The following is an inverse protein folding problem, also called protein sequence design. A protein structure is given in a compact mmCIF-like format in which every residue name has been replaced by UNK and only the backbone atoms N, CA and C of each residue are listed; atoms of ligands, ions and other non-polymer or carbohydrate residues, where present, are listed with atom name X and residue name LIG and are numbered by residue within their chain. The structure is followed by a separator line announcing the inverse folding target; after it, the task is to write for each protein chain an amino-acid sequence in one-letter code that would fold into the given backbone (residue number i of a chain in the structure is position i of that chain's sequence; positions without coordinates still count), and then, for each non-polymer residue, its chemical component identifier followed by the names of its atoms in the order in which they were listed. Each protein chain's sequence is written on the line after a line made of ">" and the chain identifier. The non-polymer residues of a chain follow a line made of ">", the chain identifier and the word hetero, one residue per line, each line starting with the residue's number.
data_IF_751571693986
#
_entry.id   IF_751571693986
#
_cell.length_a   1.000
_cell.length_b   1.000
_cell.length_c   1.000
_cell.angle_alpha   90.00
_cell.angle_beta   90.00
_cell.angle_gamma   90.00
#
_symmetry.space_group_name_H-M   'P 1'
#
loop_
_entity.id
_entity.type
_entity.pdbx_description
1 polymer ?
#
# COMPACT_ATOMS: atom_id res chain seq x y z
N UNK A 1 -17.66 10.20 1.24
CA UNK A 1 -18.17 8.95 1.44
C UNK A 1 -16.96 8.15 1.75
N UNK A 2 -16.45 7.52 0.89
CA UNK A 2 -15.79 6.57 0.65
C UNK A 2 -14.50 6.19 1.47
N UNK A 3 -13.94 7.54 1.42
CA UNK A 3 -12.37 7.37 3.06
C UNK A 3 -12.71 7.90 4.40
N UNK A 4 -14.26 8.18 4.53
CA UNK A 4 -14.76 8.25 6.04
C UNK A 4 -15.04 7.26 6.16
N UNK A 5 -15.74 6.16 5.34
CA UNK A 5 -16.20 5.04 5.87
C UNK A 5 -14.91 4.09 6.64
N UNK A 6 -13.87 3.96 4.92
CA UNK A 6 -12.34 3.15 5.35
C UNK A 6 -11.98 4.06 6.60
N UNK A 7 -11.63 4.79 6.94
CA UNK A 7 -10.75 5.60 7.90
C UNK A 7 -11.72 5.15 9.34
N UNK A 8 -12.98 5.46 9.25
CA UNK A 8 -13.63 5.20 10.46
C UNK A 8 -13.46 3.82 10.59
N UNK A 9 -13.77 2.60 9.71
CA UNK A 9 -13.81 1.37 10.06
C UNK A 9 -12.43 0.80 10.49
N UNK A 10 -11.22 1.45 9.66
CA UNK A 10 -9.87 0.89 10.28
C UNK A 10 -9.76 1.60 11.36
N UNK A 11 -10.48 2.64 12.41
CA UNK A 11 -10.46 3.12 13.64
C UNK A 11 -10.79 1.57 14.25
N UNK A 12 -12.13 1.46 14.07
CA UNK A 12 -13.14 0.46 14.81
C UNK A 12 -12.22 -0.81 15.08
N UNK A 13 -11.64 -1.44 13.84
CA UNK A 13 -11.12 -2.78 13.98
C UNK A 13 -9.74 -2.78 14.03
N UNK A 14 -8.98 -1.76 14.40
CA UNK A 14 -7.65 -1.85 14.94
C UNK A 14 -7.44 -3.04 15.48
N UNK A 15 -7.54 -3.56 16.41
CA UNK A 15 -6.74 -4.47 17.38
C UNK A 15 -7.18 -6.11 16.46
N UNK A 16 -8.29 -6.14 16.16
CA UNK A 16 -8.77 -7.09 15.37
C UNK A 16 -7.90 -7.36 14.50
N UNK A 17 -7.50 -6.21 13.32
CA UNK A 17 -7.14 -6.40 12.07
C UNK A 17 -5.61 -6.12 12.51
N UNK A 18 -5.00 -6.13 13.28
CA UNK A 18 -3.17 -6.38 14.25
C UNK A 18 -3.47 -8.06 14.44
N UNK A 19 -4.52 -8.69 15.43
CA UNK A 19 -4.52 -10.03 15.57
C UNK A 19 -4.43 -10.70 13.86
N UNK A 20 -5.26 -10.46 12.73
CA UNK A 20 -5.31 -10.95 11.63
C UNK A 20 -4.20 -10.84 10.59
N UNK A 21 -3.48 -10.41 10.94
CA UNK A 21 -1.45 -9.93 10.52
C UNK A 21 -0.84 -11.63 10.59
N UNK A 22 0.09 -11.43 9.36
CA UNK A 22 0.55 -12.89 9.46
C UNK A 22 1.20 -12.25 8.03
N UNK A 23 2.50 -13.52 7.82
CA UNK A 23 3.72 -13.06 7.06
C UNK A 23 3.57 -13.71 5.42
N UNK A 24 2.44 -13.62 4.73
CA UNK A 24 2.12 -14.38 3.37
C UNK A 24 2.58 -13.47 2.60
N UNK A 25 2.28 -12.23 2.91
CA UNK A 25 2.66 -10.91 1.46
C UNK A 25 3.80 -10.17 1.87
N UNK A 26 5.24 -10.81 2.81
CA UNK A 26 6.19 -10.82 2.75
C UNK A 26 6.95 -10.59 1.51
N UNK A 27 6.69 -12.20 0.60
CA UNK A 27 6.87 -12.49 -0.82
C UNK A 27 6.80 -11.35 -1.57
N UNK A 28 6.10 -10.23 -1.38
CA UNK A 28 6.54 -9.45 -2.48
C UNK A 28 7.13 -8.22 -1.33
N UNK A 29 7.29 -7.96 -0.30
CA UNK A 29 8.31 -7.00 -0.13
C UNK A 29 10.24 -7.08 -0.51
N UNK A 30 10.28 -8.84 -0.24
CA UNK A 30 11.44 -9.24 -0.87
C UNK A 30 11.37 -8.68 -2.64
N UNK A 31 10.60 -8.87 -3.19
CA UNK A 31 10.25 -8.62 -4.40
C UNK A 31 11.00 -7.36 -4.73
N UNK A 32 10.44 -6.01 -3.56
CA UNK A 32 10.80 -4.44 -4.08
C UNK A 32 12.30 -4.78 -3.40
N UNK A 33 13.02 -5.23 -1.89
CA UNK A 33 14.13 -5.41 -1.65
C UNK A 33 15.25 -5.51 -2.74
N UNK A 34 14.64 -6.78 -3.53
CA UNK A 34 16.36 -6.97 -4.97
C UNK A 34 16.05 -5.58 -5.47
N UNK A 35 15.99 -4.83 -5.22
CA UNK A 35 16.18 -3.52 -6.64
C UNK A 35 16.70 -2.02 -5.41
N UNK A 36 16.90 -2.75 -4.04
CA UNK A 36 17.11 -1.42 -3.04
C UNK A 36 18.11 -1.95 -2.65
N UNK A 37 19.22 -0.96 -2.31
CA UNK A 37 20.46 -0.95 -1.37
C UNK A 37 20.03 -0.85 -0.13
N UNK A 38 21.00 -1.28 0.98
CA UNK A 38 20.86 -1.46 2.21
C UNK A 38 20.33 0.11 2.77
N UNK A 39 19.85 0.31 3.61
CA UNK A 39 19.85 1.82 4.29
C UNK A 39 18.75 3.18 3.37
N UNK A 40 18.21 2.45 2.49
CA UNK A 40 17.16 3.01 1.30
C UNK A 40 16.11 3.57 2.19
N UNK A 41 15.71 4.70 1.68
CA UNK A 41 14.50 5.16 2.53
C UNK A 41 13.20 4.22 1.79
N UNK A 42 12.42 3.71 2.33
CA UNK A 42 11.06 3.28 1.85
C UNK A 42 9.61 4.37 2.57
N UNK A 43 8.48 4.28 1.68
CA UNK A 43 7.38 4.62 1.70
C UNK A 43 6.43 3.43 1.81
N UNK A 44 6.14 3.16 3.02
CA UNK A 44 4.52 2.07 3.26
C UNK A 44 3.59 2.73 2.99
N UNK A 45 3.06 2.80 1.98
CA UNK A 45 1.84 3.68 1.48
C UNK A 45 0.03 3.02 2.38
N UNK A 46 -0.07 3.26 3.15
CA UNK A 46 -1.12 2.23 3.49
C UNK A 46 -1.00 1.11 4.88
N UNK A 47 0.09 1.79 5.23
CA UNK A 47 1.32 1.28 6.41
C UNK A 47 0.00 0.25 7.56
N UNK A 48 -0.87 0.63 8.11
CA UNK A 48 -1.71 -0.26 8.69
C UNK A 48 -1.18 0.05 10.30
N UNK A 49 -0.99 -1.38 10.69
CA UNK A 49 -0.32 -1.54 11.92
C UNK A 49 1.39 -1.98 11.46
N UNK A 50 1.74 -1.77 10.53
CA UNK A 50 2.93 -1.70 10.22
C UNK A 50 3.63 -3.07 10.10
N UNK A 51 2.65 -4.45 10.78
CA UNK A 51 3.09 -5.71 10.60
C UNK A 51 2.83 -6.01 9.50
N UNK A 52 3.09 -7.19 8.52
CA UNK A 52 3.92 -7.39 8.85
C UNK A 52 5.56 -6.85 7.99
N UNK A 53 4.90 -5.73 7.08
CA UNK A 53 5.71 -5.11 6.19
C UNK A 53 6.74 -4.21 6.40
N UNK A 54 6.10 -3.12 7.18
CA UNK A 54 7.04 -1.94 7.62
C UNK A 54 8.11 -2.40 8.81
N UNK A 55 7.80 -3.65 9.80
CA UNK A 55 8.70 -4.71 10.27
C UNK A 55 9.82 -4.93 9.91
N UNK A 56 9.50 -5.89 8.70
CA UNK A 56 10.16 -6.96 7.85
C UNK A 56 11.21 -5.73 7.07
N UNK A 57 11.20 -4.48 6.39
CA UNK A 57 11.30 -3.65 5.95
C UNK A 57 12.49 -2.85 6.86
N UNK A 58 12.30 -2.60 7.77
CA UNK A 58 12.67 -1.83 9.32
C UNK A 58 14.16 -2.29 9.45
N UNK A 59 14.78 -3.70 8.90
CA UNK A 59 15.84 -4.47 9.19
C UNK A 59 16.64 -4.21 8.43
N UNK A 60 16.53 -3.89 7.45
CA UNK A 60 17.72 -2.81 6.52
C UNK A 60 17.21 -1.88 6.01
N UNK A 61 16.12 -1.05 6.08
CA UNK A 61 16.24 0.07 5.35
C UNK A 61 15.42 1.21 6.42
N UNK A 62 15.39 2.60 5.69
CA UNK A 62 14.55 3.86 6.81
C UNK A 62 13.09 3.78 6.15
N UNK A 63 12.17 2.94 6.90
CA UNK A 63 10.90 2.96 6.84
C UNK A 63 10.09 4.26 7.48
N UNK A 64 9.59 4.54 6.49
CA UNK A 64 8.32 5.97 6.34
C UNK A 64 7.34 5.03 6.01
N UNK A 65 6.22 5.15 7.36
CA UNK A 65 4.34 4.82 6.91
C UNK A 65 3.77 5.68 7.11
N UNK A 66 2.92 6.01 6.14
CA UNK A 66 1.29 6.44 6.09
C UNK A 66 -0.02 6.01 6.41
N UNK A 67 -0.80 6.22 6.83
CA UNK A 67 -2.53 5.74 7.21
C UNK A 67 -3.01 6.74 7.18
N UNK A 68 -4.48 6.67 6.89
CA UNK A 68 -5.38 7.33 6.89
C UNK A 68 -5.86 7.05 8.53
N UNK A 69 -6.07 6.12 8.91
CA UNK A 69 -6.50 5.85 10.49
C UNK A 69 -5.20 5.84 11.39
N UNK A 70 -5.94 7.11 12.20
CA UNK A 70 -5.10 7.20 13.42
C UNK A 70 -4.56 6.19 14.50
N UNK A 71 -5.70 5.37 14.59
CA UNK A 71 -5.32 4.05 15.41
C UNK A 71 -4.40 3.07 14.57
N UNK A 72 -4.08 2.86 13.33
CA UNK A 72 -3.17 2.00 12.54
C UNK A 72 -2.01 2.64 12.75
N UNK A 73 -2.04 3.91 12.75
CA UNK A 73 -0.80 5.29 12.93
C UNK A 73 -0.31 4.62 14.46
N UNK A 74 -0.94 4.68 15.63
CA UNK A 74 -0.98 4.43 16.87
C UNK A 74 -0.01 3.09 16.86
N UNK A 75 -0.36 2.05 16.44
CA UNK A 75 -0.08 0.62 16.14
C UNK A 75 0.93 0.69 15.72
N UNK A 76 1.13 1.28 14.64
CA UNK A 76 3.02 1.38 13.63
C UNK A 76 3.75 1.63 14.73
N UNK A 77 3.53 2.43 14.80
CA UNK A 77 4.61 3.24 16.20
C UNK A 77 5.30 2.53 17.09
N UNK A 78 3.85 1.62 17.45
CA UNK A 78 3.99 0.63 19.05
C UNK A 78 4.75 -0.21 18.40
N UNK A 79 4.46 -1.16 17.38
CA UNK A 79 5.07 -2.45 16.44
C UNK A 79 6.33 -2.09 15.95
N UNK A 80 6.50 -0.69 15.59
CA UNK A 80 7.60 -0.87 14.59
C UNK A 80 8.65 0.21 14.89
N UNK A 81 9.05 0.90 16.36
CA UNK A 81 9.68 1.50 17.25
C UNK A 81 10.48 2.42 15.82
N UNK A 82 11.31 1.74 15.02
CA UNK A 82 12.67 2.28 14.82
C UNK A 82 12.09 3.36 13.17
N UNK A 83 10.26 2.85 13.14
CA UNK A 83 9.80 3.45 11.81
C UNK A 83 9.81 5.14 11.65
N UNK A 84 9.04 5.61 10.59
CA UNK A 84 8.97 6.97 10.46
C UNK A 84 7.08 7.04 10.41
N UNK A 85 6.30 7.01 11.42
CA UNK A 85 5.15 7.11 11.23
C UNK A 85 4.22 8.19 11.38
N UNK A 86 3.14 8.53 10.47
CA UNK A 86 2.29 9.84 10.48
C UNK A 86 1.01 9.78 9.82
N UNK A 87 -0.22 9.60 10.04
CA UNK A 87 -1.16 9.80 9.75
C UNK A 87 -1.32 11.12 8.42
N UNK A 88 -1.99 10.36 7.13
CA UNK A 88 -1.48 11.11 6.21
C UNK A 88 -2.39 10.71 4.91
N UNK A 89 -3.07 11.40 3.47
CA UNK A 89 -3.42 10.81 2.89
C UNK A 89 -2.55 10.50 1.81
N UNK A 90 -2.33 9.44 0.91
CA UNK A 90 -1.69 9.32 -0.06
C UNK A 90 -1.77 10.39 -1.50
N UNK A 91 -2.90 11.08 -1.23
CA UNK A 91 -2.55 12.05 -2.36
C UNK A 91 -1.88 12.92 -1.92
N UNK A 92 -1.59 13.21 -0.48
CA UNK A 92 -0.71 14.24 -0.29
C UNK A 92 -0.03 14.12 1.23
N UNK A 93 0.71 13.37 1.26
CA UNK A 93 1.22 12.19 2.22
C UNK A 93 2.63 13.80 2.78
N UNK A 94 2.42 14.91 2.43
CA UNK A 94 3.23 15.98 2.94
C UNK A 94 5.16 15.76 3.09
N UNK A 95 5.27 14.80 1.79
CA UNK A 95 6.73 14.79 1.55
C UNK A 95 7.24 15.17 0.43
N UNK A 96 8.46 15.95 0.36
CA UNK A 96 9.11 16.29 -0.91
C UNK A 96 9.18 15.66 -1.89
N UNK A 97 9.68 15.87 -3.36
CA UNK A 97 9.47 14.90 -4.54
C UNK A 97 11.38 14.34 -4.18
N UNK A 98 11.22 13.29 -4.93
CA UNK A 98 12.41 12.77 -5.14
C UNK A 98 12.60 11.78 -3.06
N UNK A 99 11.83 11.89 -2.83
CA UNK A 99 12.36 11.51 -1.22
C UNK A 99 13.15 9.96 -1.27
N UNK A 100 12.15 9.15 -2.01
CA UNK A 100 12.34 7.71 -1.43
C UNK A 100 12.98 6.95 -2.30
N UNK A 101 13.62 6.00 -1.94
CA UNK A 101 14.19 5.14 -3.02
C UNK A 101 13.22 3.81 -3.32
N UNK A 102 12.10 3.91 -2.80
CA UNK A 102 10.81 2.79 -2.84
C UNK A 102 10.21 2.77 -2.14
N UNK A 103 8.51 2.96 -3.07
CA UNK A 103 7.11 2.65 -2.39
C UNK A 103 6.99 1.38 -2.59
N UNK A 104 5.98 0.95 -1.13
CA UNK A 104 5.29 0.02 -1.62
C UNK A 104 3.91 0.23 -1.12
N UNK A 105 2.33 -0.34 -1.65
CA UNK A 105 1.20 0.16 -1.48
C UNK A 105 0.60 -1.54 -1.52
N UNK A 106 0.23 -2.01 -0.44
CA UNK A 106 -0.47 -3.23 -0.40
C UNK A 106 -1.71 -2.97 0.38
N UNK A 107 -2.97 -3.73 -0.41
CA UNK A 107 -3.87 -3.28 0.14
C UNK A 107 -4.76 -2.03 0.15
N UNK A 108 -4.00 -1.41 0.12
CA UNK A 108 -4.54 0.12 0.47
C UNK A 108 -5.06 0.99 -0.67
N UNK A 109 -4.55 0.78 -1.64
CA UNK A 109 -5.21 1.45 -3.05
C UNK A 109 -6.49 1.35 -3.36
N UNK A 110 -6.80 0.26 -2.94
CA UNK A 110 -8.20 -0.87 -2.93
C UNK A 110 -9.48 0.12 -2.33
N UNK A 111 -8.78 0.49 -1.37
CA UNK A 111 -9.86 1.74 -0.77
C UNK A 111 -10.25 3.11 -1.28
N UNK A 112 -9.36 3.23 -2.03
CA UNK A 112 -9.76 4.57 -2.93
C UNK A 112 -10.43 4.75 -3.77
N UNK A 113 -11.26 5.57 -3.85
CA UNK A 113 -11.93 5.97 -5.36
C UNK A 113 -11.16 5.68 -6.15
N UNK A 114 -11.37 4.56 -7.52
CA UNK A 114 -10.35 4.05 -8.70
C UNK A 114 -10.60 5.67 -9.54
N UNK A 115 -11.02 6.59 -9.68
CA UNK A 115 -11.27 7.78 -10.27
C UNK A 115 -9.70 8.56 -9.76
N UNK A 116 -9.24 8.66 -8.52
CA UNK A 116 -8.01 9.38 -8.11
C UNK A 116 -6.77 8.47 -7.96
N UNK A 117 -6.76 6.80 -9.04
CA UNK A 117 -5.82 5.81 -8.64
C UNK A 117 -4.68 6.56 -9.48
N UNK A 118 -5.09 7.53 -10.38
CA UNK A 118 -4.24 7.81 -11.65
C UNK A 118 -3.42 9.21 -10.57
N UNK A 119 -4.01 10.08 -10.06
CA UNK A 119 -3.49 11.02 -9.24
C UNK A 119 -2.61 10.13 -8.62
N UNK A 120 -2.90 9.27 -7.76
CA UNK A 120 -2.28 8.90 -6.89
C UNK A 120 -0.34 8.12 -7.54
N UNK A 121 -1.32 7.34 -8.12
CA UNK A 121 0.33 6.92 -8.99
C UNK A 121 1.05 8.00 -9.88
N UNK A 122 0.80 8.40 -10.21
CA UNK A 122 1.27 10.13 -10.52
C UNK A 122 2.43 10.66 -8.89
N UNK A 123 1.37 11.30 -8.16
CA UNK A 123 2.10 11.28 -6.89
C UNK A 123 3.25 10.40 -6.00
N UNK A 124 3.10 9.23 -6.46
CA UNK A 124 3.98 8.51 -6.09
C UNK A 124 5.38 8.16 -7.28
N UNK A 125 4.90 8.54 -8.13
CA UNK A 125 6.32 8.40 -9.37
C UNK A 125 7.03 10.02 -9.06
N UNK A 126 6.50 11.44 -8.65
CA UNK A 126 7.59 11.87 -8.27
C UNK A 126 7.66 12.04 -6.73
N UNK A 127 7.46 11.22 -6.37
CA UNK A 127 7.83 10.93 -4.52
C UNK A 127 9.13 10.31 -4.87
N UNK A 128 9.14 9.68 -5.92
CA UNK A 128 10.11 8.01 -5.77
C UNK A 128 11.86 8.91 -6.96
N UNK A 129 13.01 8.73 -6.17
CA UNK A 129 14.01 8.61 -6.68
C UNK A 129 13.98 8.66 -8.43
N UNK A 130 14.91 8.77 -9.08
CA UNK A 130 15.46 8.33 -10.80
C UNK A 130 16.58 7.65 -9.94
N UNK A 131 16.83 6.24 -10.07
CA UNK A 131 16.12 5.22 -10.50
C UNK A 131 15.14 4.88 -8.74
N UNK A 132 14.10 5.13 -9.00
CA UNK A 132 12.91 4.65 -7.54
C UNK A 132 11.99 3.25 -8.33
N UNK A 133 11.58 2.68 -7.07
CA UNK A 133 10.75 1.62 -7.24
C UNK A 133 9.01 1.52 -6.69
N UNK A 134 8.39 0.78 -7.65
CA UNK A 134 7.06 0.72 -6.99
C UNK A 134 6.08 -0.44 -6.72
N UNK A 135 6.11 -1.06 -5.62
CA UNK A 135 5.37 -2.46 -5.84
C UNK A 135 3.78 -1.97 -4.82
N UNK A 136 3.07 -2.18 -5.65
CA UNK A 136 1.55 -1.65 -5.37
C UNK A 136 0.38 -3.04 -5.72
N UNK A 137 0.25 -3.28 -4.82
CA UNK A 137 -1.51 -4.23 -5.19
C UNK A 137 -2.60 -3.23 -5.37
N UNK A 138 -3.62 -4.04 -6.42
CA UNK A 138 -4.40 -3.32 -7.34
C UNK A 138 -5.28 -4.66 -7.65
N UNK A 139 -6.54 -4.17 -7.91
CA UNK A 139 -7.83 -4.89 -8.27
C UNK A 139 -7.77 -5.76 -9.18
N UNK A 140 -8.15 -7.26 -9.32
CA UNK A 140 -7.66 -8.08 -10.84
C UNK A 140 -9.17 -7.76 -11.32
N UNK A 141 -10.17 -7.95 -10.91
CA UNK A 141 -11.57 -7.00 -11.68
C UNK A 141 -12.43 -5.96 -11.62
N UNK A 142 -12.74 -5.91 -12.11
CA UNK A 142 -13.41 -4.03 -12.03
C UNK A 142 -14.55 -4.43 -10.86
N UNK A 143 -14.07 -3.53 -9.88
CA UNK A 143 -15.26 -3.76 -8.88
C UNK A 143 -15.53 -2.47 -8.01
N UNK A 144 -16.56 -2.03 -7.15
CA UNK A 144 -16.51 -1.37 -6.39
C UNK A 144 -18.05 -0.99 -5.76
N UNK A 145 -17.78 -1.13 -4.38
CA UNK A 145 -18.96 -0.78 -3.37
C UNK A 145 -18.37 -1.01 -1.20
N UNK A 146 -19.93 -1.27 -0.92
CA UNK A 146 -19.50 -1.46 0.59
C UNK A 146 -19.67 -2.33 0.58
N UNK A 147 -18.94 -3.15 1.74
CA UNK A 147 -19.18 -4.86 2.16
C UNK A 147 -18.68 -4.68 3.77
N UNK A 148 -18.83 -5.73 4.51
CA UNK A 148 -18.35 -5.97 5.89
C UNK A 148 -17.12 -6.34 5.71
N UNK A 149 -15.69 -5.94 6.60
CA UNK A 149 -15.08 -6.65 7.02
C UNK A 149 -14.39 -6.44 8.36
N UNK A 150 -14.10 -8.05 8.85
CA UNK A 150 -14.15 -7.94 10.47
C UNK A 150 -15.23 -7.19 11.17
N UNK A 151 -16.31 -7.33 10.50
CA UNK A 151 -17.87 -6.93 11.43
C UNK A 151 -17.94 -5.79 11.42
N UNK A 152 -16.85 -4.86 10.20
CA UNK A 152 -17.06 -3.28 10.13
C UNK A 152 -17.59 -2.84 8.98
N UNK A 153 -18.43 -2.19 8.24
CA UNK A 153 -18.46 -1.50 6.86
C UNK A 153 -17.07 -0.74 6.27
N UNK A 154 -17.21 -1.19 5.05
CA UNK A 154 -15.52 -0.96 4.46
C UNK A 154 -16.25 -0.37 3.24
N UNK A 155 -15.15 0.49 2.42
CA UNK A 155 -15.61 0.38 0.51
C UNK A 155 -14.44 0.18 -0.01
N UNK A 156 -14.71 -0.52 -1.36
CA UNK A 156 -13.79 -0.93 -2.07
C UNK A 156 -13.81 -0.55 -2.91
N UNK A 157 -13.02 0.50 -3.98
CA UNK A 157 -13.10 0.79 -5.54
C UNK A 157 -11.40 0.45 -6.31
N UNK A 158 -12.11 -0.42 -7.58
CA UNK A 158 -10.56 -0.68 -8.39
C UNK A 158 -11.19 -0.99 -9.59
N UNK A 159 -10.62 -0.60 -10.89
CA UNK A 159 -10.46 -1.41 -12.15
C UNK A 159 -10.03 -2.52 -11.85
N UNK A 160 -10.53 -3.13 -13.00
CA UNK A 160 -9.90 -4.42 -13.48
C UNK A 160 -8.12 -4.47 -14.38
N UNK A 161 -7.71 -5.56 -13.94
CA UNK A 161 -6.02 -5.60 -14.80
C UNK A 161 -6.09 -4.93 -15.87
N UNK A 162 -6.67 -4.49 -16.78
CA UNK A 162 -6.31 -4.09 -18.03
C UNK A 162 -6.16 -2.42 -17.91
N UNK A 163 -7.06 -2.12 -17.19
CA UNK A 163 -7.19 -0.76 -16.77
C UNK A 163 -5.97 -0.27 -15.58
N UNK A 164 -5.85 -1.16 -14.64
CA UNK A 164 -4.59 -0.91 -14.02
C UNK A 164 -3.32 -0.75 -13.95
N UNK A 165 -3.00 -1.32 -15.26
CA UNK A 165 -1.44 -1.68 -16.15
C UNK A 165 -1.65 -0.45 -17.22
N UNK A 166 -2.78 -0.02 -17.27
CA UNK A 166 -2.86 1.81 -18.23
C UNK A 166 -2.49 2.39 -17.35
N UNK A 167 -2.96 2.51 -16.24
CA UNK A 167 -2.69 4.06 -15.49
C UNK A 167 -1.23 3.80 -14.58
N UNK A 168 -1.12 2.98 -14.78
CA UNK A 168 0.71 2.74 -14.34
C UNK A 168 1.48 3.21 -15.11
N UNK A 169 1.12 2.68 -16.82
CA UNK A 169 2.36 3.19 -17.96
C UNK A 169 1.65 4.66 -17.99
N UNK A 170 0.54 5.46 -18.13
CA UNK A 170 0.24 6.81 -17.82
C UNK A 170 0.78 7.61 -16.73
N UNK A 171 0.97 7.10 -15.53
CA UNK A 171 1.65 7.71 -14.56
C UNK A 171 3.29 7.48 -15.10
N UNK A 172 3.41 6.89 -15.81
CA UNK A 172 4.83 7.14 -16.36
C UNK A 172 6.19 6.08 -15.69
N UNK A 173 5.53 5.21 -15.33
CA UNK A 173 5.88 3.71 -14.66
C UNK A 173 5.95 2.42 -16.01
N UNK A 174 7.48 2.25 -15.87
CA UNK A 174 7.83 1.06 -16.34
C UNK A 174 7.81 -0.10 -15.67
N UNK A 175 6.52 -1.25 -16.02
CA UNK A 175 6.80 -2.45 -15.39
C UNK A 175 7.50 -3.51 -15.70
N UNK A 176 8.03 -3.76 -14.60
CA UNK A 176 9.25 -4.74 -14.59
C UNK A 176 8.67 -6.50 -14.36
N UNK A 177 7.46 -6.18 -12.80
CA UNK A 177 7.14 -7.57 -13.01
C UNK A 177 5.89 -7.57 -12.73
N UNK A 178 5.00 -8.28 -12.59
CA UNK A 178 3.51 -8.59 -12.43
C UNK A 178 2.64 -9.95 -12.06
N UNK A 179 2.01 -10.19 -10.99
CA UNK A 179 1.32 -11.52 -10.44
C UNK A 179 0.05 -11.49 -9.92
N UNK A 180 -0.79 -11.89 -10.67
CA UNK A 180 -1.92 -12.57 -10.17
C UNK A 180 -1.57 -13.35 -8.60
N UNK A 181 -2.52 -12.89 -7.44
CA UNK A 181 -2.42 -13.59 -6.73
C UNK A 181 -3.21 -14.14 -5.69
N UNK A 182 -3.78 -15.38 -5.33
CA UNK A 182 -4.69 -15.37 -4.43
C UNK A 182 -4.46 -15.80 -3.18
N UNK A 183 -5.12 -15.25 -1.90
CA UNK A 183 -4.72 -15.44 -0.61
C UNK A 183 -4.89 -16.83 -0.30
N UNK A 184 -3.41 -17.28 0.46
CA UNK A 184 -4.02 -18.79 0.61
C UNK A 184 -4.89 -19.01 1.50
N UNK A 185 -5.21 -18.14 2.12
CA UNK A 185 -6.31 -18.41 3.95
C UNK A 185 -7.92 -17.80 3.20
N UNK A 186 -7.77 -17.38 1.63
CA UNK A 186 -8.77 -16.96 0.97
C UNK A 186 -8.94 -16.96 -0.54
N UNK A 187 -9.00 -17.77 -1.53
CA UNK A 187 -9.08 -18.25 -2.59
C UNK A 187 -9.87 -17.37 -3.79
N UNK A 188 -10.71 -16.50 -2.45
CA UNK A 188 -11.77 -15.64 -3.21
C UNK A 188 -10.72 -13.98 -3.48
N UNK A 189 -10.32 -13.73 -2.13
CA UNK A 189 -9.41 -12.74 -2.35
C UNK A 189 -7.99 -12.91 -3.14
N UNK A 190 -8.30 -12.24 -4.50
CA UNK A 190 -7.24 -12.08 -5.59
C UNK A 190 -7.22 -10.90 -5.99
N UNK A 191 -5.66 -10.35 -6.08
CA UNK A 191 -5.49 -9.23 -6.33
C UNK A 191 -3.95 -9.10 -7.18
N UNK A 192 -3.86 -8.41 -8.40
CA UNK A 192 -2.60 -7.95 -9.26
C UNK A 192 -1.97 -6.86 -8.41
N UNK A 193 -0.95 -7.78 -8.26
CA UNK A 193 0.53 -7.24 -7.66
C UNK A 193 1.27 -6.31 -9.06
N UNK A 194 1.99 -5.58 -8.70
CA UNK A 194 3.03 -4.94 -9.73
C UNK A 194 4.26 -4.35 -9.19
N UNK A 195 4.91 -4.49 -9.91
CA UNK A 195 6.70 -3.94 -9.44
C UNK A 195 7.20 -2.83 -10.95
N UNK A 196 7.19 -1.81 -10.68
CA UNK A 196 7.48 -0.75 -11.36
C UNK A 196 8.61 -0.33 -11.19
N UNK A 197 9.32 0.09 -12.20
CA UNK A 197 10.66 1.37 -12.19
C UNK A 197 10.10 2.67 -12.41
N UNK A 198 10.23 3.67 -11.76
CA UNK A 198 10.86 5.18 -12.26
C UNK A 198 11.83 5.59 -13.42
#
# INVERSE_FOLDING_TARGET
>A
MGKEIVESGYNEIAEEYLKAKNEDTLIFAKKLEEHLNSGAKILDAGCGPGIPIAKHLARNFQVYGIDISAKQIELAKKMVPDGNFKRANMLDPGFGNETFDGIICLYALIHVDRTKHLEILKRFYNLLKTPGYLLVCMQLEDWEGENEYLGTKMFWSGYGQKQNIELLKKSGFQIIWQKDWANPRDSNDRHLFVLCKK
#
